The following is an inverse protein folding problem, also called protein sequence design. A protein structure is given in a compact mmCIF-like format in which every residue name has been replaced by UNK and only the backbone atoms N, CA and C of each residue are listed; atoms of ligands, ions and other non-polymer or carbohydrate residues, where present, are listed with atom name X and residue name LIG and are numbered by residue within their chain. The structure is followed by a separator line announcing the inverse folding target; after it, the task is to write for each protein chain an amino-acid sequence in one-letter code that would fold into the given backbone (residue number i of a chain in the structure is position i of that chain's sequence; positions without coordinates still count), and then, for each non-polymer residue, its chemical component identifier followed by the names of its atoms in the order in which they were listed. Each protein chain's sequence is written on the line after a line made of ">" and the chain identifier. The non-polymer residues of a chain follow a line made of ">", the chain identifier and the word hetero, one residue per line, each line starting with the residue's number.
data_IF_168748002874
#
_entry.id   IF_168748002874
#
_cell.length_a   1.000
_cell.length_b   1.000
_cell.length_c   1.000
_cell.angle_alpha   90.00
_cell.angle_beta   90.00
_cell.angle_gamma   90.00
#
_symmetry.space_group_name_H-M   'P 1'
#
loop_
_entity.id
_entity.type
_entity.pdbx_description
1 polymer ?
#
# COMPACT_ATOMS: atom_id res chain seq x y z
N UNK A 1 0.23 -1.26 3.76
CA UNK A 1 1.73 -1.68 4.46
C UNK A 1 1.04 -2.58 5.68
N UNK A 2 1.87 -3.26 6.18
CA UNK A 2 1.27 -4.44 7.31
C UNK A 2 1.30 -3.87 8.68
N UNK A 3 2.28 -3.11 9.16
CA UNK A 3 1.72 -2.33 10.34
C UNK A 3 2.07 -0.54 9.95
N UNK A 4 1.40 0.26 11.04
CA UNK A 4 1.21 1.97 10.37
C UNK A 4 2.02 2.68 11.89
N UNK A 5 1.05 3.32 12.89
CA UNK A 5 1.51 4.07 13.92
C UNK A 5 2.05 3.43 14.89
N UNK A 6 3.32 2.80 14.92
CA UNK A 6 3.91 2.02 15.84
C UNK A 6 5.33 2.19 15.75
N UNK A 7 6.27 1.99 16.83
CA UNK A 7 7.84 2.68 17.08
C UNK A 7 8.58 1.71 16.35
N UNK A 8 9.29 2.21 15.48
CA UNK A 8 10.10 1.39 14.42
C UNK A 8 10.84 -0.16 14.76
N UNK A 9 10.89 0.13 16.13
CA UNK A 9 11.56 -1.14 17.43
C UNK A 9 10.79 -2.26 17.43
N UNK A 10 9.32 -1.96 17.27
CA UNK A 10 8.62 -2.86 17.79
C UNK A 10 8.05 -3.60 16.24
N UNK A 11 8.67 -2.99 14.85
CA UNK A 11 7.91 -3.08 13.96
C UNK A 11 8.25 -4.93 13.54
N UNK A 12 9.41 -5.59 13.76
CA UNK A 12 9.33 -7.19 12.97
C UNK A 12 8.66 -8.04 14.08
N UNK A 13 8.21 -7.56 15.96
CA UNK A 13 7.88 -8.25 16.78
C UNK A 13 5.85 -8.62 15.99
N UNK A 14 5.96 -7.03 15.29
CA UNK A 14 3.86 -7.04 15.12
C UNK A 14 3.66 -7.94 13.88
N UNK A 15 4.76 -8.32 12.94
CA UNK A 15 4.71 -8.49 11.48
C UNK A 15 4.29 -10.42 11.69
N UNK A 16 3.31 -10.68 11.05
CA UNK A 16 2.44 -12.05 11.19
C UNK A 16 2.42 -12.32 9.24
N UNK A 17 2.43 -13.91 9.01
CA UNK A 17 1.98 -14.17 8.23
C UNK A 17 0.30 -14.06 7.76
N UNK A 18 -0.46 -13.88 8.16
CA UNK A 18 -2.18 -13.61 8.74
C UNK A 18 -1.71 -11.93 8.23
N UNK A 19 -0.85 -11.41 8.44
CA UNK A 19 -0.85 -9.52 8.62
C UNK A 19 -0.46 -9.05 7.35
N UNK A 20 0.56 -10.04 6.73
CA UNK A 20 1.06 -10.09 5.20
C UNK A 20 0.02 -10.17 4.39
N UNK A 21 -0.66 -11.57 4.65
CA UNK A 21 -1.82 -11.84 3.56
C UNK A 21 -3.07 -10.95 3.63
N UNK A 22 -3.08 -10.68 4.61
CA UNK A 22 -4.29 -9.27 4.90
C UNK A 22 -4.24 -7.97 4.36
N UNK A 23 -2.94 -7.54 4.25
CA UNK A 23 -2.85 -6.53 3.64
C UNK A 23 -2.41 -6.53 2.33
N UNK A 24 -2.21 -7.61 1.88
CA UNK A 24 -2.30 -8.46 0.43
C UNK A 24 -3.46 -7.71 -0.28
N UNK A 25 -4.27 -8.48 0.11
CA UNK A 25 -6.11 -8.53 0.12
C UNK A 25 -5.97 -7.56 0.08
N UNK A 26 -6.44 -6.89 1.36
CA UNK A 26 -6.91 -5.25 1.35
C UNK A 26 -6.11 -4.71 0.21
N UNK A 27 -5.03 -4.64 -0.26
CA UNK A 27 -4.62 -3.67 -1.60
C UNK A 27 -5.03 -4.30 -2.57
N UNK A 28 -5.25 -5.25 -2.66
CA UNK A 28 -5.84 -6.57 -4.29
C UNK A 28 -7.42 -5.72 -4.57
N UNK A 29 -7.95 -6.04 -3.61
CA UNK A 29 -9.84 -5.15 -3.35
C UNK A 29 -9.90 -4.18 -3.54
N UNK A 30 -8.83 -2.90 -2.95
CA UNK A 30 -8.94 -1.41 -3.18
C UNK A 30 -8.79 -1.55 -4.82
N UNK A 31 -7.71 -2.41 -5.31
CA UNK A 31 -7.36 -1.75 -6.56
C UNK A 31 -8.39 -2.53 -7.66
N UNK A 32 -8.98 -3.80 -7.34
CA UNK A 32 -9.99 -4.19 -7.95
C UNK A 32 -11.09 -3.15 -7.87
N UNK A 33 -11.37 -2.81 -6.90
CA UNK A 33 -13.09 -1.54 -6.68
C UNK A 33 -12.67 -0.34 -7.55
N UNK A 34 -11.00 0.16 -7.64
CA UNK A 34 -10.48 1.42 -8.28
C UNK A 34 -10.83 1.10 -9.90
N UNK A 35 -10.78 0.16 -10.00
CA UNK A 35 -10.84 -0.12 -11.87
C UNK A 35 -10.30 -0.92 -12.54
N UNK A 36 -9.18 -1.63 -11.48
CA UNK A 36 -8.60 -2.61 -12.39
C UNK A 36 -9.02 -4.08 -12.09
N UNK A 37 -8.78 -4.85 -13.37
CA UNK A 37 -9.15 -6.03 -13.68
C UNK A 37 -8.29 -6.94 -13.01
N UNK A 38 -6.85 -6.96 -13.02
CA UNK A 38 -5.75 -7.73 -12.43
C UNK A 38 -4.98 -7.37 -12.22
N UNK A 39 -5.29 -6.75 -10.89
CA UNK A 39 -3.83 -6.18 -9.72
C UNK A 39 -2.56 -7.09 -9.99
N UNK A 40 -1.78 -6.88 -10.22
CA UNK A 40 -0.21 -7.55 -9.68
C UNK A 40 -0.10 -6.85 -8.27
N UNK A 41 0.59 -6.91 -6.84
CA UNK A 41 0.59 -6.65 -6.30
C UNK A 41 2.27 -7.46 -5.85
N UNK A 42 3.06 -5.99 -5.60
CA UNK A 42 4.56 -6.47 -5.26
C UNK A 42 4.21 -6.96 -3.19
N UNK A 43 4.82 -7.38 -2.90
CA UNK A 43 5.61 -7.30 -1.29
C UNK A 43 6.91 -6.91 -0.99
N UNK A 44 7.03 -6.21 -0.33
CA UNK A 44 8.58 -5.59 0.32
C UNK A 44 8.98 -6.85 1.03
N UNK A 45 10.39 -7.00 1.27
CA UNK A 45 10.95 -7.42 2.44
C UNK A 45 11.16 -6.44 3.53
N UNK A 46 11.62 -6.72 4.92
CA UNK A 46 11.67 -5.80 6.51
C UNK A 46 13.42 -5.54 6.00
N UNK A 47 14.00 -6.17 6.21
CA UNK A 47 15.88 -6.16 5.96
C UNK A 47 16.44 -5.97 4.46
N UNK A 48 17.45 -5.27 4.94
CA UNK A 48 17.92 -4.90 3.72
C UNK A 48 18.37 -6.25 2.91
N UNK A 49 18.52 -6.23 1.52
CA UNK A 49 18.59 -7.33 0.67
C UNK A 49 17.49 -8.55 0.68
N UNK A 50 16.27 -8.23 1.41
CA UNK A 50 15.49 -9.14 1.71
C UNK A 50 16.31 -10.31 2.58
N UNK A 51 16.70 -9.35 3.82
CA UNK A 51 17.48 -10.66 4.84
C UNK A 51 19.10 -11.31 4.42
N UNK A 52 19.16 -11.44 3.26
CA UNK A 52 20.26 -11.50 2.66
C UNK A 52 20.44 -13.50 2.99
N UNK A 53 19.84 -14.03 3.08
CA UNK A 53 19.67 -15.49 3.24
C UNK A 53 19.59 -15.75 5.02
N UNK A 54 19.82 -14.65 5.96
CA UNK A 54 19.39 -14.51 7.39
C UNK A 54 20.41 -13.99 7.69
N UNK A 55 21.70 -13.60 6.62
CA UNK A 55 22.29 -12.16 7.25
C UNK A 55 22.29 -11.05 8.10
N UNK A 56 20.75 -10.69 7.71
CA UNK A 56 20.50 -9.60 8.29
C UNK A 56 19.28 -9.40 8.55
N UNK A 57 18.94 -10.80 9.03
CA UNK A 57 17.54 -11.27 9.71
C UNK A 57 16.72 -11.97 8.82
N UNK A 58 15.84 -12.74 9.41
CA UNK A 58 15.09 -14.40 8.85
C UNK A 58 13.59 -13.37 8.91
N UNK A 59 13.02 -12.59 8.98
CA UNK A 59 11.31 -12.63 8.61
C UNK A 59 10.91 -12.08 7.53
N UNK A 60 11.74 -12.22 6.59
CA UNK A 60 11.09 -12.37 5.03
C UNK A 60 10.91 -13.86 4.81
N UNK A 61 12.15 -14.91 5.35
CA UNK A 61 11.59 -16.80 5.24
C UNK A 61 11.23 -17.05 6.66
N UNK A 62 10.72 -16.47 7.57
CA UNK A 62 9.86 -16.66 8.56
C UNK A 62 8.49 -16.19 8.85
N UNK A 63 8.22 -15.31 7.61
CA UNK A 63 6.69 -14.27 8.08
C UNK A 63 6.76 -14.18 7.17
N UNK A 64 7.43 -13.39 6.00
CA UNK A 64 7.10 -12.72 4.75
C UNK A 64 6.54 -13.44 3.38
N UNK A 65 7.21 -14.53 3.50
CA UNK A 65 7.10 -15.71 2.33
C UNK A 65 5.89 -16.53 2.75
N UNK A 66 5.11 -16.66 4.01
CA UNK A 66 4.86 -17.52 4.19
C UNK A 66 3.28 -16.78 4.01
N UNK A 67 3.67 -15.34 4.45
CA UNK A 67 2.29 -14.89 3.91
C UNK A 67 2.04 -14.57 2.68
N UNK A 68 2.98 -14.32 2.10
CA UNK A 68 2.81 -14.21 0.66
C UNK A 68 2.11 -15.61 0.35
N UNK A 69 2.59 -16.77 0.13
CA UNK A 69 2.04 -18.06 -0.26
C UNK A 69 0.45 -18.31 0.81
N UNK A 70 0.44 -17.40 2.16
CA UNK A 70 -1.19 -17.63 2.30
C UNK A 70 -2.00 -16.03 1.36
N UNK A 71 -1.23 -15.26 1.18
CA UNK A 71 -2.44 -14.35 0.38
C UNK A 71 -2.41 -14.92 -1.36
N UNK A 72 -1.96 -15.95 -2.39
CA UNK A 72 -1.61 -16.41 -2.79
C UNK A 72 -2.95 -17.67 -3.16
N UNK A 73 -2.96 -18.40 -1.82
CA UNK A 73 -3.99 -18.84 -1.94
C UNK A 73 -5.64 -18.59 -1.50
N UNK A 74 -5.36 -17.01 -1.33
CA UNK A 74 -6.47 -16.89 -1.07
C UNK A 74 -7.15 -15.72 -2.33
N UNK A 75 -6.70 -16.12 -3.87
CA UNK A 75 -6.53 -15.51 -4.76
C UNK A 75 -6.21 -14.51 -5.47
N UNK A 76 -5.20 -13.75 -4.75
CA UNK A 76 -3.67 -12.36 -4.42
C UNK A 76 -2.96 -13.09 -5.47
N UNK A 77 -3.03 -12.37 -6.71
CA UNK A 77 -1.85 -11.96 -7.64
C UNK A 77 -0.62 -11.38 -7.00
N UNK A 78 0.41 -11.99 -6.16
CA UNK A 78 1.18 -11.48 -5.65
C UNK A 78 2.51 -11.82 -5.55
N UNK A 79 3.60 -11.15 -5.73
CA UNK A 79 4.60 -11.55 -5.50
C UNK A 79 5.99 -10.75 -4.62
N UNK A 80 6.76 -11.65 -4.78
CA UNK A 80 8.00 -11.24 -3.69
C UNK A 80 8.29 -12.45 -2.46
N UNK A 81 9.41 -11.91 -1.32
CA UNK A 81 9.84 -10.23 -1.27
C UNK A 81 10.85 -9.63 -1.76
N UNK A 82 10.06 -8.56 -2.11
CA UNK A 82 11.36 -7.89 -2.81
C UNK A 82 12.37 -6.76 -1.94
N UNK A 83 13.59 -6.73 -2.23
CA UNK A 83 14.12 -5.14 -1.64
C UNK A 83 13.10 -4.48 -1.77
N UNK A 84 13.10 -3.14 -0.68
CA UNK A 84 12.14 -2.22 -0.63
C UNK A 84 12.90 -1.06 -1.16
N UNK A 85 14.17 -1.24 -1.45
CA UNK A 85 15.07 0.12 -2.00
C UNK A 85 14.33 0.10 -3.86
N UNK A 86 14.57 -1.02 -4.27
CA UNK A 86 14.26 -1.09 -5.30
C UNK A 86 12.91 -1.54 -6.33
N UNK A 87 12.46 -1.63 -5.08
CA UNK A 87 10.95 -2.34 -5.67
C UNK A 87 10.06 -1.25 -6.32
N UNK A 88 10.21 0.09 -5.51
CA UNK A 88 9.38 1.10 -6.16
C UNK A 88 9.77 1.91 -7.73
N UNK A 89 11.14 1.62 -8.19
CA UNK A 89 11.27 1.58 -9.68
C UNK A 89 10.53 0.33 -10.31
N UNK A 90 10.10 -0.29 -9.98
CA UNK A 90 9.77 -1.53 -11.07
C UNK A 90 8.50 -1.06 -10.89
N UNK A 91 7.47 -0.76 -9.75
CA UNK A 91 6.31 -0.52 -10.01
C UNK A 91 5.76 0.90 -10.66
N UNK A 92 6.89 1.97 -10.46
CA UNK A 92 6.57 3.37 -11.09
C UNK A 92 6.77 3.14 -13.00
N UNK A 93 7.67 2.26 -13.22
CA UNK A 93 7.55 1.25 -14.46
C UNK A 93 6.39 0.77 -15.28
N UNK A 94 5.53 0.64 -13.98
CA UNK A 94 4.09 -0.65 -14.28
C UNK A 94 4.39 -1.78 -14.45
N UNK A 95 5.43 -2.35 -13.62
CA UNK A 95 5.40 -4.13 -13.31
C UNK A 95 4.57 -4.35 -12.53
N UNK A 96 4.02 -3.67 -11.30
CA UNK A 96 3.21 -3.69 -10.79
C UNK A 96 2.25 -2.51 -9.99
N UNK A 97 0.82 -2.32 -9.93
CA UNK A 97 0.03 -1.88 -9.55
C UNK A 97 -0.34 -1.63 -8.22
N UNK A 98 0.27 -2.19 -7.61
CA UNK A 98 -0.02 -1.97 -5.92
C UNK A 98 1.54 -2.65 -5.36
N UNK A 99 1.79 -1.69 -3.96
CA UNK A 99 3.05 -2.47 -3.17
C UNK A 99 2.37 -2.68 -1.50
N UNK A 100 2.83 -3.59 -1.18
CA UNK A 100 2.47 -4.25 0.12
C UNK A 100 4.10 -3.59 0.84
N UNK A 101 3.84 -2.99 2.16
CA UNK A 101 5.21 -2.78 2.21
C UNK A 101 5.04 -3.23 4.37
N UNK A 102 6.40 -3.18 4.95
CA UNK A 102 6.03 -3.79 6.51
C UNK A 102 5.80 -2.83 7.45
N UNK A 103 6.45 -1.18 7.36
CA UNK A 103 6.16 -0.31 8.19
C UNK A 103 5.93 0.86 7.56
N UNK A 104 5.63 1.98 8.06
CA UNK A 104 4.87 3.35 7.37
C UNK A 104 5.92 3.98 6.66
N UNK A 105 7.07 4.42 7.17
CA UNK A 105 8.18 4.80 6.31
C UNK A 105 8.91 4.33 5.22
N UNK A 106 8.34 2.98 5.08
CA UNK A 106 9.15 2.42 4.09
C UNK A 106 8.65 2.33 2.91
N UNK A 107 6.91 3.08 2.28
CA UNK A 107 5.98 3.00 1.64
C UNK A 107 5.69 4.81 1.39
N UNK A 108 5.76 5.16 2.94
CA UNK A 108 5.04 6.93 2.81
C UNK A 108 6.25 7.91 2.06
N UNK A 109 7.62 7.29 2.50
CA UNK A 109 8.52 7.97 1.74
C UNK A 109 8.94 8.11 0.36
N UNK A 110 8.73 6.72 -0.33
CA UNK A 110 8.43 6.29 -1.80
C UNK A 110 7.32 7.45 -2.21
N UNK A 111 6.28 6.76 -1.97
CA UNK A 111 4.54 7.82 -2.40
C UNK A 111 4.95 9.07 -2.52
N UNK A 112 5.66 9.69 -1.44
CA UNK A 112 5.69 10.92 -1.62
C UNK A 112 6.75 11.84 -2.73
N UNK A 113 7.62 11.31 -2.60
CA UNK A 113 8.76 11.42 -3.86
C UNK A 113 8.71 11.31 -5.12
N UNK A 114 7.06 10.28 -5.40
CA UNK A 114 6.64 9.99 -6.19
C UNK A 114 5.71 11.12 -6.81
N UNK A 115 4.61 11.12 -6.19
CA UNK A 115 3.69 12.32 -6.28
C UNK A 115 3.17 12.83 -5.32
N UNK A 116 3.85 13.63 -4.28
CA UNK A 116 3.11 13.84 -3.44
C UNK A 116 1.41 14.81 -3.53
N UNK A 117 1.55 15.75 -4.19
CA UNK A 117 0.47 16.85 -4.78
C UNK A 117 -0.88 15.67 -5.19
N UNK A 118 -0.28 14.58 -5.51
CA UNK A 118 -1.01 13.25 -6.51
C UNK A 118 -1.94 12.85 -5.52
N UNK A 119 -1.45 12.81 -4.39
CA UNK A 119 -1.35 11.60 -3.24
C UNK A 119 -2.72 11.62 -2.78
N UNK A 120 -3.64 10.41 -2.33
CA UNK A 120 -4.69 9.96 -2.25
C UNK A 120 -4.35 9.45 -1.00
N UNK A 121 -5.13 9.06 0.02
CA UNK A 121 -5.27 7.88 0.90
C UNK A 121 -6.63 6.86 0.94
N UNK A 122 -6.15 6.18 0.70
CA UNK A 122 -7.49 5.33 0.93
C UNK A 122 -7.69 4.44 2.22
N UNK A 123 -8.82 4.53 2.67
CA UNK A 123 -9.16 3.25 4.05
C UNK A 123 -10.24 2.07 3.15
N UNK A 124 -9.55 1.19 3.39
CA UNK A 124 -9.58 0.19 2.96
C UNK A 124 -10.29 -0.85 3.70
N UNK A 125 -10.68 -2.00 3.28
CA UNK A 125 -11.70 -2.38 4.28
C UNK A 125 -12.85 -2.32 4.74
N UNK A 126 -13.62 -1.09 4.03
CA UNK A 126 -15.04 -0.59 4.72
C UNK A 126 -16.08 -0.94 3.94
N UNK A 127 -17.24 -0.90 3.98
CA UNK A 127 -18.40 -1.31 3.53
C UNK A 127 -18.78 0.51 2.13
N UNK A 128 -18.24 1.12 2.35
CA UNK A 128 -18.41 2.39 1.05
C UNK A 128 -16.54 2.48 1.28
N UNK A 129 -16.64 3.11 0.03
CA UNK A 129 -15.38 4.29 -0.04
C UNK A 129 -15.10 5.78 0.98
N UNK A 130 -13.67 5.42 1.23
CA UNK A 130 -13.47 6.26 2.00
C UNK A 130 -12.03 6.81 1.78
N UNK A 131 -12.26 8.17 1.24
CA UNK A 131 -10.95 8.40 0.23
C UNK A 131 -10.26 9.87 0.45
N UNK A 132 -9.08 10.30 1.30
CA UNK A 132 -8.65 11.41 1.84
C UNK A 132 -7.62 11.97 0.73
N UNK A 133 -6.94 13.46 0.46
CA UNK A 133 -5.60 13.88 0.12
C UNK A 133 -5.00 13.80 1.01
N UNK A 134 -3.42 12.78 0.67
CA UNK A 134 -2.83 12.77 1.64
C UNK A 134 -2.02 13.97 1.88
N UNK A 135 -2.23 14.86 2.23
CA UNK A 135 -1.49 16.19 2.78
C UNK A 135 -2.07 16.22 4.02
N UNK A 136 -2.26 17.18 4.58
CA UNK A 136 -2.42 18.11 6.00
C UNK A 136 -3.33 18.96 6.05
N UNK A 137 -3.95 19.17 7.13
CA UNK A 137 -4.27 20.54 7.09
C UNK A 137 -4.45 21.76 6.18
N UNK A 138 -3.25 22.40 6.48
CA UNK A 138 -2.65 23.35 5.90
C UNK A 138 -3.37 24.35 6.46
N UNK A 139 -3.91 24.91 7.99
CA UNK A 139 -3.73 25.88 8.67
C UNK A 139 -3.40 26.82 8.46
N UNK A 140 -2.36 27.12 8.05
CA UNK A 140 -1.43 28.06 7.22
C UNK A 140 -1.71 29.38 5.95
N UNK A 141 -2.60 28.54 5.42
CA UNK A 141 -3.21 29.12 4.23
C UNK A 141 -4.70 28.77 4.73
N UNK A 142 -5.11 29.27 5.60
CA UNK A 142 -7.11 29.05 5.57
C UNK A 142 -7.41 30.19 5.53
N UNK A 143 -8.15 30.46 4.92
CA UNK A 143 -9.07 31.80 4.14
C UNK A 143 -8.33 32.23 3.21
N UNK A 144 -7.23 31.91 2.54
CA UNK A 144 -6.27 32.41 1.79
C UNK A 144 -6.53 32.32 0.11
N UNK A 145 -7.59 31.20 0.54
CA UNK A 145 -8.14 31.34 -1.58
C UNK A 145 -7.00 30.33 -2.23
N UNK A 146 -5.72 30.28 -1.62
CA UNK A 146 -5.23 29.72 -2.71
C UNK A 146 -4.32 28.15 -2.27
N UNK A 147 -5.07 27.56 -1.84
CA UNK A 147 -4.99 25.91 -1.80
C UNK A 147 -5.26 25.43 -3.13
N UNK A 148 -3.83 24.45 -3.08
CA UNK A 148 -3.81 23.47 -4.36
C UNK A 148 -4.94 22.46 -4.43
N UNK A 149 -6.34 22.09 -5.20
CA UNK A 149 -7.46 21.47 -4.87
C UNK A 149 -7.13 19.78 -5.38
N UNK A 150 -5.51 20.11 -6.07
CA UNK A 150 -5.79 18.46 -6.58
C UNK A 150 -5.74 17.21 -6.30
N UNK A 151 -5.04 17.62 -5.03
CA UNK A 151 -5.21 15.78 -3.98
C UNK A 151 -6.83 15.82 -3.75
N UNK A 152 -7.42 16.76 -3.30
CA UNK A 152 -8.88 16.86 -3.10
C UNK A 152 -9.82 15.69 -4.07
N UNK A 153 -9.27 16.49 -5.52
CA UNK A 153 -9.96 16.35 -6.56
C UNK A 153 -10.12 14.61 -6.96
N UNK A 154 -8.71 14.49 -7.08
CA UNK A 154 -8.30 13.45 -7.20
C UNK A 154 -8.77 12.26 -5.93
N UNK A 155 -9.21 12.16 -5.02
CA UNK A 155 -9.76 11.58 -3.90
C UNK A 155 -11.17 11.32 -4.03
N UNK A 156 -11.99 12.47 -4.85
CA UNK A 156 -13.26 12.38 -5.11
C UNK A 156 -13.48 11.71 -5.66
N UNK A 157 -12.37 11.82 -6.84
CA UNK A 157 -12.69 10.91 -8.65
C UNK A 157 -12.39 9.26 -8.63
N UNK A 158 -11.32 9.25 -6.86
CA UNK A 158 -11.41 7.68 -6.68
C UNK A 158 -12.65 7.47 -5.99
N UNK A 159 -12.97 8.03 -5.05
CA UNK A 159 -14.13 6.99 -4.51
C UNK A 159 -15.07 6.82 -5.64
N UNK A 160 -15.52 8.07 -6.21
CA UNK A 160 -16.50 7.82 -7.30
C UNK A 160 -16.49 6.51 -8.36
N UNK A 161 -15.55 6.59 -8.99
CA UNK A 161 -14.48 5.52 -9.41
C UNK A 161 -15.19 4.00 -8.35
N UNK A 162 -14.44 3.75 -7.02
CA UNK A 162 -14.70 2.50 -6.39
C UNK A 162 -16.16 1.96 -6.03
N UNK A 163 -16.70 3.71 -6.02
CA UNK A 163 -18.35 3.44 -5.62
C UNK A 163 -18.80 2.58 -7.14
N UNK A 164 -18.78 2.75 -8.22
CA UNK A 164 -19.71 2.56 -9.15
C UNK A 164 -18.77 0.80 -9.18
N UNK A 165 -17.59 0.46 -9.03
CA UNK A 165 -16.80 -0.67 -9.28
C UNK A 165 -17.73 -1.40 -8.49
N UNK A 166 -17.93 -1.32 -7.24
CA UNK A 166 -19.47 -1.83 -6.12
C UNK A 166 -20.14 -2.84 -7.32
N UNK A 167 -20.90 -1.29 -6.98
CA UNK A 167 -22.33 -1.90 -8.39
C UNK A 167 -22.38 -3.07 -9.50
N UNK A 168 -21.32 -3.60 -10.25
CA UNK A 168 -20.95 -4.39 -10.95
C UNK A 168 -20.75 -5.99 -10.34
N UNK A 169 -20.61 -5.87 -9.24
CA UNK A 169 -20.26 -6.93 -8.42
C UNK A 169 -20.95 -7.51 -7.63
N UNK A 170 -22.32 -6.69 -7.33
CA UNK A 170 -22.82 -7.54 -6.70
C UNK A 170 -24.63 -8.19 -7.22
#
# INVERSE_FOLDING_TARGET
>A
RVTSHVALRDVSGLLTPEGVADAAKLITDSLLAAGKTEPRVAVCGLNPHNGDNGNYGNEESTVIEPGIALARSRGCAVDGPFPADTIFVRAKNGQYDGIVTMYHDQGQIAMKLMGFERGVTVQGGLPIPVTTPAHGTAYDIAGRGIANVGAMKNAFDLACRMAAGRHTRS
#
